data_IF_879729661776
#
_entry.id   IF_879729661776
#
_cell.length_a   1.000
_cell.length_b   1.000
_cell.length_c   1.000
_cell.angle_alpha   90.00
_cell.angle_beta   90.00
_cell.angle_gamma   90.00
#
_symmetry.space_group_name_H-M   'P 1'
#
loop_
_entity.id
_entity.type
_entity.pdbx_description
1 polymer ?
#
# COMPACT_ATOMS: atom_id res chain seq x y z
N UNK A 1 -21.27 3.15 -2.00
CA UNK A 1 -22.10 3.33 -0.46
C UNK A 1 -21.09 3.73 0.17
N UNK A 2 -20.10 4.81 0.63
CA UNK A 2 -19.74 5.02 1.35
C UNK A 2 -20.02 4.91 2.68
N UNK A 3 -19.47 4.45 3.92
CA UNK A 3 -19.75 3.90 5.22
C UNK A 3 -19.32 5.19 5.63
N UNK A 4 -19.92 6.19 6.57
CA UNK A 4 -20.05 7.46 7.69
C UNK A 4 -18.88 6.71 8.58
N UNK A 5 -17.38 7.35 8.46
CA UNK A 5 -16.20 7.36 9.23
C UNK A 5 -16.82 8.56 10.15
N UNK A 6 -16.93 7.77 11.22
CA UNK A 6 -17.38 8.58 12.59
C UNK A 6 -16.47 9.38 13.53
N UNK A 7 -15.29 9.28 12.55
CA UNK A 7 -14.21 10.53 13.45
C UNK A 7 -13.69 11.44 12.61
N UNK A 8 -14.07 12.69 12.63
CA UNK A 8 -13.62 13.87 11.91
C UNK A 8 -11.88 13.74 12.64
N UNK A 9 -11.45 13.11 12.34
CA UNK A 9 -9.53 13.48 11.84
C UNK A 9 -9.26 13.95 10.53
N UNK A 10 -8.30 14.83 10.69
CA UNK A 10 -7.71 15.03 9.67
C UNK A 10 -7.07 14.16 9.19
N UNK A 11 -6.42 14.07 7.54
CA UNK A 11 -5.61 13.39 6.87
C UNK A 11 -4.01 13.97 7.54
N UNK A 12 -4.13 14.65 7.67
CA UNK A 12 -2.89 15.62 8.35
C UNK A 12 -2.47 14.35 9.61
N UNK A 13 -3.75 15.24 10.99
CA UNK A 13 -4.08 13.97 11.86
C UNK A 13 -3.30 12.52 11.55
N UNK A 14 -4.04 11.89 11.13
CA UNK A 14 -4.24 10.57 10.35
C UNK A 14 -2.57 9.84 10.35
N UNK A 15 -1.75 10.90 9.60
CA UNK A 15 -0.38 10.79 9.44
C UNK A 15 0.37 11.47 10.60
N UNK A 16 -0.10 12.18 10.99
CA UNK A 16 1.09 12.08 12.42
C UNK A 16 0.56 11.35 13.84
N UNK A 17 -0.62 10.63 13.82
CA UNK A 17 -0.61 9.55 14.85
C UNK A 17 -0.11 8.20 14.37
N UNK A 18 0.12 8.35 12.84
CA UNK A 18 0.68 6.98 12.36
C UNK A 18 2.13 7.15 12.45
N UNK A 19 2.85 8.22 12.31
CA UNK A 19 4.49 8.47 12.52
C UNK A 19 4.78 8.27 14.37
N UNK A 20 3.83 8.98 15.06
CA UNK A 20 3.80 8.43 16.54
C UNK A 20 4.10 7.12 16.58
N UNK A 21 3.05 6.36 16.11
CA UNK A 21 2.99 4.96 16.45
C UNK A 21 4.57 4.41 15.95
N UNK A 22 4.92 4.29 15.00
CA UNK A 22 6.08 3.66 13.97
C UNK A 22 7.09 4.34 14.76
N UNK A 23 7.54 5.56 14.88
CA UNK A 23 8.38 5.82 16.05
C UNK A 23 8.08 5.23 17.41
N UNK A 24 7.44 4.55 18.06
CA UNK A 24 7.16 4.45 19.23
C UNK A 24 7.77 2.83 19.15
N UNK A 25 7.22 2.51 17.91
CA UNK A 25 7.92 0.76 17.50
C UNK A 25 9.29 0.74 17.32
N UNK A 26 10.05 2.18 17.23
CA UNK A 26 11.25 2.03 17.05
C UNK A 26 11.91 2.66 16.09
N UNK A 27 11.24 2.67 14.82
CA UNK A 27 11.81 3.43 13.41
C UNK A 27 12.37 4.98 13.48
N UNK A 28 13.39 5.33 12.62
CA UNK A 28 13.80 6.21 12.89
C UNK A 28 13.13 7.48 12.52
N UNK A 29 11.95 8.17 12.72
CA UNK A 29 11.65 9.11 11.58
C UNK A 29 10.94 10.32 12.77
N UNK A 30 10.33 11.34 12.60
CA UNK A 30 10.32 12.58 12.96
C UNK A 30 8.46 12.29 13.26
N UNK A 31 8.31 13.05 14.45
CA UNK A 31 6.84 13.03 15.29
C UNK A 31 6.17 14.58 14.33
N UNK A 32 6.92 14.97 13.63
CA UNK A 32 6.36 16.15 13.41
C UNK A 32 6.12 16.19 12.12
N UNK A 33 5.21 16.77 11.34
CA UNK A 33 4.64 16.49 9.47
C UNK A 33 5.72 16.97 8.96
N UNK A 34 6.11 17.06 7.84
CA UNK A 34 6.85 17.47 7.09
C UNK A 34 6.14 19.01 6.14
N UNK A 35 7.05 19.91 6.19
CA UNK A 35 6.91 21.03 5.35
C UNK A 35 6.31 20.73 3.92
N UNK A 36 6.69 19.41 3.48
CA UNK A 36 6.11 18.60 2.38
C UNK A 36 5.20 18.99 2.02
N UNK A 37 4.09 18.75 3.33
CA UNK A 37 2.89 17.73 2.75
C UNK A 37 2.67 16.56 3.22
N UNK A 38 1.35 16.20 3.03
CA UNK A 38 1.14 14.82 3.03
C UNK A 38 1.79 13.58 2.89
N UNK A 39 2.03 13.87 1.11
CA UNK A 39 2.73 12.85 0.27
C UNK A 39 4.06 13.11 0.64
N UNK A 40 4.80 13.82 1.48
CA UNK A 40 6.08 13.56 1.41
C UNK A 40 5.96 12.83 3.46
N UNK A 41 5.19 13.31 3.57
CA UNK A 41 4.96 12.48 5.52
C UNK A 41 4.31 10.89 4.67
N UNK A 42 3.85 10.87 4.22
CA UNK A 42 3.46 9.13 3.68
C UNK A 42 4.62 8.41 2.76
N UNK A 43 5.30 9.11 2.36
CA UNK A 43 6.79 8.40 1.95
C UNK A 43 7.45 8.17 2.62
N UNK A 44 7.72 8.69 4.15
CA UNK A 44 8.41 8.93 5.19
C UNK A 44 8.14 7.71 5.90
N UNK A 45 6.48 7.71 6.24
CA UNK A 45 5.83 6.75 6.74
C UNK A 45 5.82 5.33 6.24
N UNK A 46 5.80 5.35 4.55
CA UNK A 46 6.13 3.61 3.85
C UNK A 46 7.84 3.36 4.28
N UNK A 47 8.66 4.21 4.25
CA UNK A 47 9.78 4.07 4.57
C UNK A 47 10.35 3.33 5.98
N UNK A 48 9.33 3.72 7.28
CA UNK A 48 10.12 3.13 8.09
C UNK A 48 9.06 1.82 8.43
N UNK A 49 8.13 1.92 7.34
CA UNK A 49 6.60 0.60 8.22
C UNK A 49 7.69 -0.30 8.64
N UNK A 50 8.43 -0.64 7.87
CA UNK A 50 8.72 -2.13 8.41
C UNK A 50 8.94 -2.49 9.60
N UNK A 51 9.11 -1.75 10.79
CA UNK A 51 9.47 -1.99 11.84
C UNK A 51 8.37 -2.14 12.58
N UNK A 52 6.62 -1.94 11.88
CA UNK A 52 5.23 -2.61 12.49
C UNK A 52 5.23 -4.17 11.74
N UNK A 53 5.71 -4.64 10.54
CA UNK A 53 5.66 -5.77 9.76
C UNK A 53 6.54 -7.03 11.57
N UNK A 54 6.69 -6.53 12.23
CA UNK A 54 6.75 -7.77 13.37
C UNK A 54 6.35 -8.01 14.20
N UNK A 55 4.66 -7.04 14.31
CA UNK A 55 4.17 -7.13 15.44
C UNK A 55 3.08 -8.19 14.75
N UNK A 56 1.92 -8.24 15.80
CA UNK A 56 0.87 -9.45 15.23
C UNK A 56 -0.07 -8.73 13.88
N UNK A 57 -0.40 -9.89 13.10
CA UNK A 57 -1.19 -9.82 12.07
C UNK A 57 -2.44 -8.63 12.24
N UNK A 58 -2.87 -8.08 13.27
CA UNK A 58 -4.17 -7.35 13.66
C UNK A 58 -3.60 -5.87 13.58
N UNK A 59 -2.00 -5.98 14.27
CA UNK A 59 -2.13 -4.74 14.50
C UNK A 59 -1.09 -4.30 13.06
N UNK A 60 -0.43 -5.23 12.29
CA UNK A 60 -0.20 -5.10 10.67
C UNK A 60 -1.03 -4.26 10.18
N UNK A 61 -2.44 -5.55 9.59
CA UNK A 61 -2.94 -4.94 8.84
C UNK A 61 -4.02 -4.01 9.35
N UNK A 62 -4.16 -2.54 10.65
CA UNK A 62 -4.10 -1.95 10.74
C UNK A 62 -3.61 -0.69 10.28
N UNK A 63 -2.31 -0.87 10.82
CA UNK A 63 -1.05 0.16 10.07
C UNK A 63 -1.46 0.37 8.75
N UNK A 64 -1.57 -1.08 7.56
CA UNK A 64 -1.25 -1.04 6.61
C UNK A 64 -2.84 -0.66 5.75
N UNK A 65 -4.02 -0.66 6.34
CA UNK A 65 -5.18 -0.11 5.82
C UNK A 65 -5.36 1.36 6.51
N UNK A 66 -4.53 1.81 7.09
CA UNK A 66 -4.20 3.35 7.53
C UNK A 66 -3.13 3.94 6.46
N UNK A 67 -2.12 2.88 5.74
CA UNK A 67 -1.46 3.74 4.83
C UNK A 67 -2.33 3.83 3.67
N UNK A 68 -2.91 2.83 3.33
CA UNK A 68 -3.77 2.26 2.21
C UNK A 68 -4.71 3.52 2.33
N UNK A 69 -5.54 3.92 3.12
CA UNK A 69 -6.77 4.78 3.50
C UNK A 69 -5.94 6.45 2.71
N UNK A 70 -4.49 6.77 3.09
CA UNK A 70 -4.30 7.86 2.78
C UNK A 70 -3.57 7.70 1.95
N UNK A 71 -3.02 6.80 0.89
CA UNK A 71 -2.83 6.88 -0.29
C UNK A 71 -4.11 7.00 -1.64
N UNK A 72 -5.03 6.67 -1.11
CA UNK A 72 -6.20 6.78 -2.41
C UNK A 72 -7.12 8.06 -2.30
N UNK A 73 -6.51 8.75 -1.29
CA UNK A 73 -6.75 10.50 -1.20
C UNK A 73 -6.04 11.20 -1.81
N UNK A 74 -4.32 11.17 -2.40
CA UNK A 74 -3.68 11.43 -2.68
C UNK A 74 -4.20 11.40 -4.69
N UNK A 75 -3.32 12.57 -4.86
CA UNK A 75 -3.01 13.24 -6.35
C UNK A 75 -2.87 11.80 -7.37
N UNK A 76 -3.12 11.65 -8.25
CA UNK A 76 -2.53 10.27 -8.69
C UNK A 76 -0.99 9.93 -9.29
N UNK A 77 -0.48 11.33 -10.00
CA UNK A 77 0.82 11.24 -10.32
C UNK A 77 1.97 10.91 -8.86
N UNK A 78 1.55 11.11 -7.64
CA UNK A 78 1.97 11.21 -5.98
C UNK A 78 1.74 9.71 -5.68
N UNK A 79 0.35 9.31 -6.42
CA UNK A 79 0.15 8.27 -5.12
C UNK A 79 0.58 6.93 -6.47
N UNK A 80 0.90 6.89 -7.31
CA UNK A 80 1.68 6.01 -8.22
C UNK A 80 2.90 5.38 -7.60
N UNK A 81 4.01 6.69 -7.97
CA UNK A 81 5.18 6.72 -6.91
C UNK A 81 5.45 6.11 -5.60
N UNK A 82 4.21 6.41 -4.56
CA UNK A 82 4.29 5.77 -3.15
C UNK A 82 3.86 4.37 -3.36
N UNK A 83 2.77 4.11 -3.94
CA UNK A 83 2.71 2.50 -4.38
C UNK A 83 3.56 1.46 -4.81
N UNK A 84 4.16 2.05 -5.57
CA UNK A 84 5.41 1.31 -6.30
C UNK A 84 6.49 0.86 -4.73
N UNK A 85 6.98 2.04 -4.20
CA UNK A 85 7.61 1.73 -2.92
C UNK A 85 7.35 1.25 -2.18
N UNK A 86 6.09 1.16 -1.82
CA UNK A 86 5.09 0.11 -0.51
C UNK A 86 5.06 -0.99 -1.78
N UNK A 87 4.93 -1.41 -2.46
CA UNK A 87 5.06 -2.92 -3.24
C UNK A 87 6.26 -3.15 -2.92
N UNK A 88 7.47 -2.69 -3.49
CA UNK A 88 8.75 -3.03 -3.35
C UNK A 88 9.07 -3.54 -1.81
N UNK A 89 8.61 -2.49 -1.01
CA UNK A 89 8.90 -2.95 -0.06
C UNK A 89 8.30 -4.63 0.92
N UNK A 90 6.86 -4.99 0.40
CA UNK A 90 5.99 -6.02 0.68
C UNK A 90 6.72 -7.31 0.10
N UNK A 91 7.27 -6.80 -1.06
CA UNK A 91 8.07 -7.89 -2.13
C UNK A 91 9.62 -8.23 -1.61
N UNK A 92 10.28 -7.44 -1.18
CA UNK A 92 11.60 -7.52 -0.45
C UNK A 92 11.55 -7.90 1.40
N UNK A 93 10.47 -7.72 1.55
CA UNK A 93 10.39 -8.44 3.07
C UNK A 93 10.27 -9.64 3.10
N UNK A 94 11.40 -10.10 3.72
CA UNK A 94 11.99 -11.58 4.56
C UNK A 94 11.54 -12.23 5.70
N UNK A 95 12.13 -11.16 6.84
CA UNK A 95 12.11 -11.55 8.12
C UNK A 95 10.95 -12.00 8.89
N UNK A 96 10.44 -13.47 9.54
CA UNK A 96 9.36 -13.61 9.84
C UNK A 96 8.33 -13.67 9.03
N UNK A 97 8.47 -14.45 7.97
CA UNK A 97 7.97 -15.09 6.40
C UNK A 97 6.30 -15.04 6.82
N UNK A 98 5.17 -13.99 6.76
CA UNK A 98 4.02 -13.95 6.67
C UNK A 98 3.56 -13.95 5.13
N UNK A 99 3.18 -14.51 4.40
CA UNK A 99 3.18 -14.43 3.00
C UNK A 99 1.75 -14.08 3.22
N UNK A 100 0.84 -14.49 3.43
CA UNK A 100 -0.62 -14.59 3.61
C UNK A 100 -0.98 -13.00 3.80
N UNK A 101 0.05 -12.56 4.98
CA UNK A 101 -0.40 -11.24 5.28
C UNK A 101 -0.41 -10.35 4.15
N UNK A 102 0.73 -10.34 3.70
CA UNK A 102 1.52 -9.62 2.39
C UNK A 102 0.26 -9.67 1.06
N UNK A 103 0.25 -10.81 0.87
CA UNK A 103 -1.03 -11.32 -0.21
C UNK A 103 -2.39 -10.37 0.25
N UNK A 104 -2.75 -10.75 1.29
CA UNK A 104 -4.34 -10.00 1.74
C UNK A 104 -4.01 -8.36 2.20
N UNK A 105 -3.04 -7.77 2.18
CA UNK A 105 -2.59 -6.00 2.32
C UNK A 105 -2.13 -6.08 0.76
N UNK A 106 -1.70 -6.80 -0.20
CA UNK A 106 -1.42 -6.51 -1.71
C UNK A 106 -3.06 -6.43 -2.77
N UNK A 107 -3.81 -7.65 -2.22
CA UNK A 107 -5.17 -7.81 -2.75
C UNK A 107 -5.99 -6.48 -2.60
N UNK A 108 -6.16 -6.23 -1.06
CA UNK A 108 -6.98 -5.03 -0.80
C UNK A 108 -6.59 -3.71 -1.41
N UNK A 109 -5.26 -3.24 -1.08
CA UNK A 109 -4.69 -2.48 -2.23
C UNK A 109 -4.85 -2.06 -3.93
N UNK A 110 -5.00 -3.60 -4.47
CA UNK A 110 -5.54 -3.98 -5.87
C UNK A 110 -7.02 -3.82 -5.93
N UNK A 111 -7.83 -3.89 -4.68
CA UNK A 111 -9.45 -3.80 -5.30
C UNK A 111 -9.39 -2.73 -4.60
N UNK A 112 -9.11 -1.86 -3.68
CA UNK A 112 -9.22 -0.49 -2.99
C UNK A 112 -9.10 0.34 -4.69
N UNK A 113 -8.37 -0.08 -5.64
CA UNK A 113 -8.17 1.26 -6.23
C UNK A 113 -9.08 0.92 -7.60
N UNK A 114 -8.88 2.04 -8.38
CA UNK A 114 -10.13 2.31 -9.12
C UNK A 114 -9.58 1.44 -10.38
N UNK A 115 -9.99 1.00 -11.64
CA UNK A 115 -10.42 -0.18 -12.29
C UNK A 115 -9.55 0.29 -13.84
N UNK A 116 -9.61 1.64 -13.53
CA UNK A 116 -8.33 2.05 -15.07
C UNK A 116 -7.37 3.23 -14.21
N UNK A 117 -6.75 2.27 -12.91
CA UNK A 117 -5.99 3.42 -12.70
C UNK A 117 -5.04 2.23 -13.18
N UNK A 118 -3.68 3.06 -13.93
CA UNK A 118 -2.39 2.28 -14.73
C UNK A 118 -1.48 1.69 -13.55
N UNK A 119 -1.46 2.01 -12.02
CA UNK A 119 -1.03 1.43 -11.46
C UNK A 119 -1.31 0.34 -10.90
N UNK A 120 -2.59 0.18 -10.87
CA UNK A 120 -3.48 -1.14 -10.54
C UNK A 120 -2.63 -2.63 -11.10
N UNK A 121 -1.93 -2.31 -12.61
CA UNK A 121 -1.06 -3.15 -13.07
C UNK A 121 0.23 -3.53 -11.81
N UNK A 122 0.79 -2.30 -11.50
CA UNK A 122 2.27 -2.46 -10.56
C UNK A 122 1.61 -3.30 -9.37
N UNK A 123 0.53 -2.91 -8.93
CA UNK A 123 0.11 -3.97 -7.50
C UNK A 123 -0.01 -4.89 -7.91
N UNK A 124 -0.36 -5.12 -8.86
CA UNK A 124 -0.96 -7.16 -9.81
C UNK A 124 0.37 -7.71 -9.97
N UNK A 125 1.65 -6.85 -10.59
CA UNK A 125 2.51 -7.48 -10.69
C UNK A 125 3.34 -8.05 -9.57
N UNK A 126 3.09 -7.17 -8.55
CA UNK A 126 3.81 -6.99 -7.05
C UNK A 126 3.11 -8.64 -6.41
N UNK A 127 1.77 -8.61 -6.58
CA UNK A 127 0.87 -9.82 -5.93
C UNK A 127 1.27 -11.17 -6.32
N UNK A 128 1.77 -11.09 -8.00
CA UNK A 128 1.91 -12.18 -8.57
C UNK A 128 3.49 -12.06 -7.97
N UNK A 129 4.59 -11.95 -7.79
CA UNK A 129 5.60 -11.83 -7.33
C UNK A 129 5.58 -12.27 -5.89
N UNK A 130 4.61 -11.93 -5.01
CA UNK A 130 4.34 -12.65 -3.28
C UNK A 130 3.81 -13.65 -3.47
N UNK A 131 2.94 -13.87 -4.20
CA UNK A 131 2.30 -15.59 -4.47
C UNK A 131 2.75 -16.63 -5.06
N UNK A 132 4.04 -16.27 -5.76
CA UNK A 132 4.97 -17.27 -6.00
C UNK A 132 5.95 -17.71 -5.00
N UNK A 133 6.20 -16.91 -4.05
CA UNK A 133 7.33 -16.75 -3.01
C UNK A 133 6.56 -17.85 -1.97
N UNK A 134 4.87 -17.91 -1.52
CA UNK A 134 4.23 -19.03 -0.92
C UNK A 134 3.46 -19.95 -1.49
N UNK A 135 3.34 -20.09 -2.89
CA UNK A 135 3.15 -21.17 -3.20
C UNK A 135 1.58 -21.28 -3.80
N UNK A 136 0.93 -19.87 -3.59
CA UNK A 136 -0.67 -19.49 -3.21
C UNK A 136 -0.66 -18.65 -4.49
N UNK A 137 -0.64 -19.34 -5.74
CA UNK A 137 -0.76 -18.98 -7.01
C UNK A 137 -2.12 -18.73 -7.41
N UNK A 138 -2.85 -19.82 -6.69
CA UNK A 138 -4.21 -19.90 -7.21
C UNK A 138 -5.16 -19.26 -6.39
N UNK A 139 -4.41 -18.00 -5.89
CA UNK A 139 -5.91 -16.76 -4.81
C UNK A 139 -5.35 -15.73 -6.32
N UNK A 140 -4.65 -15.94 -7.24
CA UNK A 140 -4.22 -14.95 -8.13
C UNK A 140 -5.69 -14.84 -8.92
N UNK A 141 -6.19 -13.74 -9.15
CA UNK A 141 -7.13 -13.47 -10.48
C UNK A 141 -6.36 -13.54 -11.22
N UNK A 142 -6.90 -14.34 -12.48
CA UNK A 142 -6.35 -15.06 -13.73
C UNK A 142 -6.92 -15.34 -14.33
N UNK A 143 -8.02 -14.37 -13.94
CA UNK A 143 -9.27 -14.28 -15.41
C UNK A 143 -8.45 -13.38 -16.54
N UNK A 144 -8.90 -13.80 -17.65
CA UNK A 144 -8.31 -13.42 -18.65
C UNK A 144 -8.90 -12.11 -19.32
N UNK A 145 -9.81 -11.94 -18.89
CA UNK A 145 -10.19 -10.69 -19.15
C UNK A 145 -9.92 -9.33 -18.71
N UNK A 146 -9.59 -9.57 -17.37
CA UNK A 146 -9.12 -8.76 -16.20
C UNK A 146 -7.68 -8.47 -16.58
N UNK A 147 -7.13 -9.62 -17.12
CA UNK A 147 -5.54 -9.55 -17.09
C UNK A 147 -5.60 -8.51 -18.89
N UNK A 148 -6.24 -9.33 -19.53
CA UNK A 148 -6.30 -8.17 -20.69
C UNK A 148 -6.42 -6.52 -20.57
N UNK A 149 -7.52 -6.15 -19.83
CA UNK A 149 -7.85 -4.91 -19.46
C UNK A 149 -6.61 -4.02 -18.85
N UNK A 150 -5.77 -4.60 -17.47
CA UNK A 150 -4.24 -4.25 -16.92
C UNK A 150 -3.77 -3.94 -18.11
N UNK A 151 -3.31 -5.06 -18.83
CA UNK A 151 -2.22 -4.60 -19.99
C UNK A 151 -2.72 -3.88 -20.67
N UNK A 152 -3.72 -3.38 -21.52
CA UNK A 152 -3.88 -2.73 -22.22
C UNK A 152 -4.08 -0.81 -21.86
N UNK A 153 -4.21 -0.84 -20.49
CA UNK A 153 -4.39 0.28 -19.35
C UNK A 153 -2.45 0.54 -18.97
N UNK A 154 -1.67 -0.54 -19.24
CA UNK A 154 -0.35 -0.15 -18.75
C UNK A 154 0.68 0.12 -20.41
N UNK A 155 -0.04 -0.26 -21.20
CA UNK A 155 0.28 -0.23 -22.85
C UNK A 155 0.24 1.21 -22.77
N UNK A 156 -1.04 1.96 -22.74
CA UNK A 156 -1.74 3.38 -23.25
C UNK A 156 -0.92 4.05 -22.17
N UNK A 157 -0.80 3.98 -21.08
CA UNK A 157 0.26 5.14 -19.90
C UNK A 157 1.96 4.85 -20.49
N UNK A 158 2.21 3.89 -20.83
CA UNK A 158 3.35 3.99 -21.49
C UNK A 158 4.16 4.39 -22.78
N UNK A 159 2.99 4.79 -23.40
CA UNK A 159 3.04 5.36 -25.05
C UNK A 159 2.95 6.60 -24.93
N UNK A 160 3.07 7.25 -23.83
CA UNK A 160 2.98 8.96 -23.36
C UNK A 160 4.50 9.39 -23.32
#
# INVERSE_FOLDING_TARGET
>A
MSVPAFIDITEEDQASELRAYIKAKGAEISEENSEGGLHVDLAQIIEACDVCLKDDDKEVESVMNSIVSLLLILEAEKQETLIESLCEKLVKSREGERPSLRMQLLSNLFHGMDETAPVRYTVYCSLIKVATTCNAIAFIPTDLDQVRSLCTLAIHCHSH
#
